data_IF_514298979075
#
_entry.id   IF_514298979075
#
_cell.length_a   1.000
_cell.length_b   1.000
_cell.length_c   1.000
_cell.angle_alpha   90.00
_cell.angle_beta   90.00
_cell.angle_gamma   90.00
#
_symmetry.space_group_name_H-M   'P 1'
#
loop_
_entity.id
_entity.type
_entity.pdbx_description
1 polymer ?
#
# COMPACT_ATOMS: atom_id res chain seq x y z
N UNK A 1 21.13 65.15 -14.85
CA UNK A 1 19.78 64.53 -14.14
C UNK A 1 19.81 63.00 -14.43
N UNK A 2 20.20 62.23 -13.55
CA UNK A 2 19.90 60.75 -13.49
C UNK A 2 18.72 60.25 -12.76
N UNK A 3 18.89 59.17 -13.86
CA UNK A 3 17.57 58.23 -13.84
C UNK A 3 18.24 56.89 -12.29
N UNK A 4 17.55 57.74 -11.62
CA UNK A 4 17.65 56.45 -10.38
C UNK A 4 16.46 56.16 -10.07
N UNK A 5 16.33 54.90 -10.56
CA UNK A 5 15.52 53.76 -9.69
C UNK A 5 15.85 52.40 -10.14
N UNK A 6 16.51 51.50 -10.11
CA UNK A 6 17.12 50.86 -8.81
C UNK A 6 15.92 49.88 -8.66
N UNK A 7 15.12 49.34 -9.76
CA UNK A 7 14.12 47.77 -9.24
C UNK A 7 15.38 46.92 -9.39
N UNK A 8 15.93 46.52 -8.06
CA UNK A 8 16.74 45.31 -7.57
C UNK A 8 15.58 44.88 -7.11
N UNK A 9 15.12 43.83 -8.32
CA UNK A 9 13.77 42.81 -7.83
C UNK A 9 14.92 41.99 -6.74
N UNK A 10 14.22 41.81 -5.79
CA UNK A 10 14.85 40.88 -5.01
C UNK A 10 15.08 39.39 -5.47
N UNK A 11 15.72 38.34 -5.88
CA UNK A 11 15.92 37.33 -5.82
C UNK A 11 14.89 36.55 -4.69
N UNK A 12 13.85 36.13 -4.92
CA UNK A 12 13.13 35.88 -3.35
C UNK A 12 13.72 34.57 -3.14
N UNK A 13 14.08 34.06 -2.27
CA UNK A 13 15.01 32.91 -1.71
C UNK A 13 13.92 31.43 -2.25
N UNK A 14 15.26 30.10 -2.67
CA UNK A 14 13.94 29.37 -3.24
C UNK A 14 12.69 28.85 -2.40
N UNK A 15 12.99 28.83 -1.14
CA UNK A 15 12.13 29.20 0.01
C UNK A 15 10.64 29.61 -0.65
N UNK A 16 10.72 30.89 -0.24
CA UNK A 16 9.96 31.64 -0.42
C UNK A 16 9.08 31.44 -1.96
N UNK A 17 9.93 31.18 -2.86
CA UNK A 17 9.49 30.54 -4.34
C UNK A 17 8.44 29.41 -3.94
N UNK A 18 9.13 28.17 -3.64
CA UNK A 18 8.42 27.01 -2.95
C UNK A 18 6.90 27.46 -2.61
N UNK A 19 7.00 28.28 -1.41
CA UNK A 19 5.57 29.20 -0.86
C UNK A 19 4.40 29.60 -1.56
N UNK A 20 5.49 30.30 -2.26
CA UNK A 20 4.19 31.07 -3.45
C UNK A 20 3.56 29.93 -4.24
N UNK A 21 4.21 29.19 -4.85
CA UNK A 21 3.93 28.14 -5.52
C UNK A 21 2.67 27.37 -4.61
N UNK A 22 3.14 26.84 -3.65
CA UNK A 22 2.05 26.31 -2.44
C UNK A 22 0.40 27.29 -2.43
N UNK A 23 0.89 28.42 -2.12
CA UNK A 23 -0.28 29.75 -2.09
C UNK A 23 -0.77 29.47 -3.28
N UNK A 24 -0.38 29.69 -4.30
CA UNK A 24 -1.50 29.97 -6.19
C UNK A 24 -1.48 28.80 -6.41
N UNK A 25 -1.46 27.68 -5.84
CA UNK A 25 -1.76 26.39 -6.27
C UNK A 25 -3.07 26.10 -4.68
N UNK A 26 -3.19 26.88 -4.00
CA UNK A 26 -4.65 27.62 -3.36
C UNK A 26 -4.82 26.39 -1.67
N UNK A 27 -3.14 26.04 -1.73
CA UNK A 27 -2.62 25.22 -0.07
C UNK A 27 -3.73 25.87 1.05
N UNK A 28 -4.57 25.59 2.02
CA UNK A 28 -5.06 26.05 3.34
C UNK A 28 -3.75 26.26 4.01
N UNK A 29 -3.26 24.93 3.97
CA UNK A 29 -1.52 25.07 5.29
C UNK A 29 -1.05 24.62 4.44
N UNK A 30 0.64 25.42 4.10
CA UNK A 30 1.60 24.96 3.81
C UNK A 30 2.46 23.53 4.12
N UNK A 31 2.85 22.92 3.44
CA UNK A 31 3.95 21.84 3.75
C UNK A 31 5.47 22.90 4.49
N UNK A 32 5.64 21.91 5.60
CA UNK A 32 6.80 22.07 5.54
C UNK A 32 7.83 21.77 4.51
N UNK A 33 9.18 22.51 4.05
CA UNK A 33 9.99 22.13 3.38
C UNK A 33 10.91 21.76 3.78
N UNK A 34 11.83 21.35 2.90
CA UNK A 34 13.17 20.59 2.73
C UNK A 34 14.03 21.53 3.66
N UNK A 35 14.90 21.34 4.80
CA UNK A 35 15.71 22.09 5.02
C UNK A 35 17.28 23.04 4.01
N UNK A 36 17.14 22.04 2.83
CA UNK A 36 18.43 22.13 2.30
C UNK A 36 17.79 22.66 1.06
N UNK A 37 18.30 24.26 0.63
CA UNK A 37 18.24 24.92 -0.91
C UNK A 37 18.07 24.63 -2.68
N UNK A 38 18.82 23.49 -2.52
CA UNK A 38 19.69 22.38 -3.45
C UNK A 38 18.28 21.64 -3.50
N UNK A 39 17.46 21.16 -2.81
CA UNK A 39 16.47 19.97 -2.52
C UNK A 39 15.15 20.73 -3.13
N UNK A 40 15.17 21.77 -2.74
CA UNK A 40 13.92 23.26 -2.94
C UNK A 40 13.92 23.42 -4.69
N UNK A 41 15.14 23.67 -4.63
CA UNK A 41 14.94 23.91 -5.98
C UNK A 41 15.16 23.19 -6.86
N UNK A 42 15.36 21.70 -6.75
CA UNK A 42 15.04 20.38 -7.31
C UNK A 42 13.84 20.17 -7.75
N UNK A 43 12.79 20.36 -6.30
CA UNK A 43 11.22 20.96 -6.58
C UNK A 43 10.62 21.61 -7.30
N UNK A 44 11.42 23.23 -7.14
CA UNK A 44 11.03 24.05 -8.11
C UNK A 44 11.06 24.22 -9.86
N UNK A 45 12.38 23.24 -9.94
CA UNK A 45 12.62 22.61 -11.63
C UNK A 45 11.78 21.99 -12.29
N UNK A 46 11.20 21.07 -11.39
CA UNK A 46 10.92 19.50 -11.77
C UNK A 46 8.79 19.46 -11.63
N UNK A 47 8.40 19.96 -10.65
CA UNK A 47 7.22 20.01 -10.27
C UNK A 47 5.99 20.14 -11.31
N UNK A 48 6.55 21.11 -12.08
CA UNK A 48 5.59 21.14 -13.65
C UNK A 48 5.49 20.24 -14.21
N UNK A 49 6.54 19.54 -14.79
CA UNK A 49 6.15 18.00 -15.69
C UNK A 49 6.10 16.93 -14.74
N UNK A 50 6.17 16.85 -13.30
CA UNK A 50 5.53 15.86 -12.40
C UNK A 50 5.37 16.32 -11.16
N UNK A 51 4.17 16.56 -11.08
CA UNK A 51 3.42 17.34 -10.31
C UNK A 51 3.38 16.50 -8.60
N UNK A 52 4.13 15.27 -8.46
CA UNK A 52 4.17 14.55 -7.30
C UNK A 52 5.11 15.01 -6.58
N UNK A 53 6.38 15.94 -7.34
CA UNK A 53 7.41 16.40 -6.25
C UNK A 53 6.86 17.42 -5.36
N UNK A 54 5.40 18.12 -5.78
CA UNK A 54 5.16 18.87 -4.33
C UNK A 54 4.09 17.61 -3.48
N UNK A 55 4.19 18.20 -2.35
CA UNK A 55 3.17 17.53 -1.05
C UNK A 55 1.92 17.49 -1.53
N UNK A 56 1.15 16.70 -1.89
CA UNK A 56 -0.78 16.58 -2.37
C UNK A 56 -1.30 17.72 -1.78
N UNK A 57 -1.96 18.42 -1.93
CA UNK A 57 -2.83 19.59 -1.47
C UNK A 57 -3.97 18.81 -0.54
N UNK A 58 -4.46 17.17 -0.94
CA UNK A 58 -5.50 16.74 0.44
C UNK A 58 -4.80 16.20 1.10
N UNK A 59 -3.34 15.69 1.25
CA UNK A 59 -2.84 15.42 2.59
C UNK A 59 -2.52 16.88 3.73
N UNK A 60 -2.55 18.07 3.39
CA UNK A 60 -2.55 19.06 4.00
C UNK A 60 -3.78 19.66 4.81
N UNK A 61 -4.98 18.70 4.01
CA UNK A 61 -6.21 19.28 4.87
C UNK A 61 -6.19 18.31 5.96
N UNK A 62 -7.51 19.27 6.80
CA UNK A 62 -7.61 18.92 8.22
C UNK A 62 -8.50 17.35 7.98
N UNK A 63 -8.15 16.19 8.31
CA UNK A 63 -8.79 14.82 8.95
C UNK A 63 -9.67 14.80 10.37
N UNK A 64 -9.08 15.55 11.10
CA UNK A 64 -10.01 15.25 12.11
C UNK A 64 -9.61 17.19 13.15
N UNK A 65 -10.86 17.45 12.92
CA UNK A 65 -11.09 18.74 13.64
C UNK A 65 -10.77 18.63 14.87
N UNK A 66 -11.17 18.06 15.60
CA UNK A 66 -10.64 17.96 17.14
C UNK A 66 -9.33 18.17 17.07
N UNK A 67 -8.65 17.84 17.13
CA UNK A 67 -7.35 17.50 17.26
C UNK A 67 -6.06 18.52 16.01
N UNK A 68 -7.03 18.78 15.83
CA UNK A 68 -6.43 19.51 14.12
C UNK A 68 -5.38 18.96 13.21
N UNK A 69 -5.81 17.65 13.16
CA UNK A 69 -4.93 16.45 12.44
C UNK A 69 -4.75 16.59 10.90
N UNK A 70 -3.90 16.45 10.22
CA UNK A 70 -4.00 15.85 8.68
C UNK A 70 -3.52 14.83 8.65
N UNK A 71 -3.60 14.28 7.30
CA UNK A 71 -2.78 12.95 6.73
C UNK A 71 -1.95 12.49 7.77
N UNK A 72 -0.55 13.66 7.35
CA UNK A 72 0.81 13.14 8.03
C UNK A 72 0.98 12.89 9.51
N UNK A 73 -0.07 13.13 10.01
CA UNK A 73 0.21 13.21 11.71
C UNK A 73 -0.98 11.64 11.63
N UNK A 74 -2.21 10.83 11.32
CA UNK A 74 -2.61 9.77 11.26
C UNK A 74 -1.22 8.58 10.60
N UNK A 75 -0.75 8.90 9.36
CA UNK A 75 0.62 7.98 9.35
C UNK A 75 2.05 8.23 10.32
N UNK A 76 2.11 9.30 11.06
CA UNK A 76 3.04 9.38 11.85
C UNK A 76 2.44 8.73 13.31
N UNK A 77 1.10 8.52 13.48
CA UNK A 77 0.87 7.34 14.89
C UNK A 77 0.86 6.14 14.49
N UNK A 78 0.65 5.72 13.00
CA UNK A 78 0.91 4.29 13.03
C UNK A 78 1.94 4.23 12.68
N UNK A 79 2.91 4.41 12.22
CA UNK A 79 4.81 4.55 11.95
C UNK A 79 5.05 4.15 13.71
N UNK A 80 4.49 4.86 14.84
CA UNK A 80 4.73 4.66 15.77
C UNK A 80 4.36 3.63 16.49
N UNK A 81 3.13 3.01 16.45
CA UNK A 81 2.97 1.94 16.51
C UNK A 81 2.96 0.37 15.90
N UNK A 82 3.52 0.59 14.40
CA UNK A 82 3.78 -0.34 14.38
C UNK A 82 5.64 -0.82 13.52
N UNK A 83 6.12 0.44 13.84
CA UNK A 83 7.34 0.52 13.34
C UNK A 83 8.75 0.46 14.68
N UNK A 84 9.12 -0.70 14.62
CA UNK A 84 10.48 0.02 15.90
C UNK A 84 11.80 0.03 15.18
N UNK A 85 12.24 1.42 14.51
CA UNK A 85 13.44 2.27 14.29
C UNK A 85 13.37 3.41 14.55
N UNK A 86 14.62 3.59 14.80
CA UNK A 86 14.96 5.15 15.44
C UNK A 86 14.89 5.91 14.35
N UNK A 87 15.46 5.58 12.93
CA UNK A 87 15.10 6.73 12.10
C UNK A 87 14.19 7.29 11.32
N UNK A 88 13.96 7.98 11.72
CA UNK A 88 12.94 9.00 11.03
C UNK A 88 12.72 8.75 9.30
N UNK A 89 11.40 8.65 8.94
CA UNK A 89 11.69 8.31 7.57
C UNK A 89 11.35 10.00 6.75
N UNK A 90 11.99 10.03 5.62
CA UNK A 90 12.53 11.30 4.94
C UNK A 90 10.89 11.60 4.59
N UNK A 91 10.15 10.56 4.16
CA UNK A 91 8.77 10.79 3.76
C UNK A 91 7.97 11.86 4.28
N UNK A 92 8.03 11.98 5.75
CA UNK A 92 7.29 12.96 6.37
C UNK A 92 7.55 14.31 5.88
N UNK A 93 8.74 14.43 5.63
CA UNK A 93 8.68 15.68 4.81
C UNK A 93 7.99 15.66 3.36
N UNK A 94 8.97 14.99 2.76
CA UNK A 94 8.63 15.13 1.07
C UNK A 94 7.20 14.67 0.55
N UNK A 95 6.64 13.52 1.46
CA UNK A 95 5.39 12.99 1.06
C UNK A 95 4.50 13.65 1.50
N UNK A 96 4.61 14.29 2.90
CA UNK A 96 3.60 14.69 3.97
C UNK A 96 3.85 16.11 4.80
N UNK A 97 4.65 16.86 4.44
CA UNK A 97 5.02 17.86 3.89
C UNK A 97 4.77 18.47 5.84
N UNK A 98 5.71 17.28 6.49
CA UNK A 98 5.50 17.75 8.29
C UNK A 98 6.93 17.78 8.54
N UNK A 99 7.27 18.33 9.78
CA UNK A 99 8.35 18.21 10.54
C UNK A 99 7.95 17.08 11.87
N UNK A 100 8.55 15.92 11.63
CA UNK A 100 8.37 14.97 12.74
C UNK A 100 8.69 15.24 14.38
N UNK A 101 9.26 16.05 14.30
CA UNK A 101 9.69 16.25 15.80
C UNK A 101 8.37 17.40 16.66
N UNK A 102 8.77 18.53 15.68
CA UNK A 102 7.01 19.35 15.72
C UNK A 102 5.88 18.45 15.95
N UNK A 103 5.65 17.73 15.42
CA UNK A 103 4.23 17.11 15.63
C UNK A 103 4.71 16.19 16.35
N UNK A 104 5.46 15.59 16.56
CA UNK A 104 5.53 14.57 17.90
C UNK A 104 5.27 14.90 19.21
N UNK A 105 5.50 16.59 19.56
CA UNK A 105 5.67 17.36 20.79
C UNK A 105 3.81 17.46 20.75
N UNK A 106 3.23 18.11 19.41
CA UNK A 106 1.94 18.05 19.36
C UNK A 106 0.97 17.54 19.59
N UNK A 107 1.52 15.78 19.19
CA UNK A 107 0.28 14.37 19.46
C UNK A 107 0.48 13.95 21.12
N UNK A 108 1.81 14.70 21.83
CA UNK A 108 1.80 14.47 23.21
C UNK A 108 0.76 15.34 23.86
N UNK A 109 0.98 16.65 23.29
CA UNK A 109 0.12 17.64 23.97
C UNK A 109 -1.08 17.21 23.71
N UNK A 110 -1.79 16.53 22.78
CA UNK A 110 -3.52 16.38 23.12
C UNK A 110 -3.65 14.70 23.01
N UNK A 111 -2.69 14.30 24.12
CA UNK A 111 -2.89 12.91 24.48
C UNK A 111 -3.13 11.97 23.84
N UNK A 112 -2.60 11.91 22.77
CA UNK A 112 -2.62 10.87 21.25
C UNK A 112 -1.47 9.91 21.19
N UNK A 113 -0.41 10.11 22.11
CA UNK A 113 0.77 9.63 22.24
C UNK A 113 1.61 9.68 24.11
N UNK A 114 1.93 8.84 24.82
CA UNK A 114 2.28 8.79 26.15
C UNK A 114 3.71 9.47 25.72
N UNK A 115 4.57 9.63 26.77
CA UNK A 115 5.78 10.14 26.94
C UNK A 115 7.11 8.89 26.62
N UNK A 116 6.74 7.83 25.89
CA UNK A 116 7.24 6.82 25.84
C UNK A 116 7.04 6.71 23.97
N UNK A 117 6.37 8.11 23.62
CA UNK A 117 5.86 7.75 22.31
C UNK A 117 4.63 6.41 21.59
N UNK A 118 4.45 5.89 22.53
CA UNK A 118 2.93 5.00 22.41
C UNK A 118 1.59 5.10 22.82
N UNK A 119 0.70 4.76 21.48
CA UNK A 119 -0.28 5.49 21.42
C UNK A 119 -0.73 5.04 22.98
N UNK A 120 -1.86 6.28 23.29
CA UNK A 120 -3.01 6.22 23.97
C UNK A 120 -4.32 5.76 23.76
N UNK A 121 -5.13 5.48 24.11
CA UNK A 121 -7.11 4.92 23.70
C UNK A 121 -6.98 6.04 22.85
N UNK A 122 -7.00 7.52 22.74
CA UNK A 122 -7.67 8.23 22.16
C UNK A 122 -6.35 8.10 20.41
N UNK A 123 -5.65 8.27 20.71
CA UNK A 123 -4.43 7.91 19.44
C UNK A 123 -4.47 6.70 18.45
N UNK A 124 -4.77 5.13 19.29
CA UNK A 124 -5.67 4.13 18.73
C UNK A 124 -6.93 4.45 18.35
N UNK A 125 -7.76 4.98 18.67
CA UNK A 125 -9.04 5.43 18.21
C UNK A 125 -8.74 6.70 16.77
N UNK A 126 -8.45 7.18 17.04
CA UNK A 126 -7.96 8.25 15.67
C UNK A 126 -7.48 7.46 14.24
N UNK A 127 -6.40 6.35 15.04
CA UNK A 127 -6.47 5.30 13.73
C UNK A 127 -7.14 4.50 13.40
N UNK A 128 -7.94 3.93 14.66
CA UNK A 128 -9.18 2.96 14.12
C UNK A 128 -9.99 4.17 12.76
N UNK A 129 -10.46 4.99 13.54
CA UNK A 129 -11.02 5.73 12.35
C UNK A 129 -10.73 6.44 11.35
N UNK A 130 -9.75 6.33 10.97
CA UNK A 130 -8.63 6.83 9.96
C UNK A 130 -7.70 5.22 9.27
N UNK A 131 -8.30 4.97 8.84
CA UNK A 131 -8.09 3.24 8.49
C UNK A 131 -7.78 3.31 6.97
N UNK A 132 -8.33 4.38 6.03
CA UNK A 132 -8.59 4.49 4.87
C UNK A 132 -7.15 4.85 4.59
N UNK A 133 -6.61 6.06 5.64
CA UNK A 133 -5.44 7.07 5.12
C UNK A 133 -4.07 5.87 5.45
N UNK A 134 -4.41 4.98 6.29
CA UNK A 134 -2.97 3.73 6.60
C UNK A 134 -3.17 3.21 5.08
N UNK A 135 -4.58 2.85 4.58
CA UNK A 135 -4.66 1.84 3.54
C UNK A 135 -4.21 2.61 2.30
N UNK A 136 -4.06 3.93 2.21
CA UNK A 136 -3.60 4.72 1.00
C UNK A 136 -2.15 5.26 1.14
N UNK A 137 -1.70 5.25 2.36
CA UNK A 137 -0.66 5.01 2.74
C UNK A 137 0.51 3.84 2.36
N UNK A 138 0.51 2.87 2.37
CA UNK A 138 0.72 1.60 1.81
C UNK A 138 0.53 0.85 0.50
N UNK A 139 0.28 1.36 0.36
CA UNK A 139 -0.72 1.23 -1.20
C UNK A 139 0.56 1.95 -2.16
N UNK A 140 0.72 1.55 -3.81
CA UNK A 140 1.53 1.98 -4.52
C UNK A 140 0.33 3.14 -5.04
N UNK A 141 1.31 4.19 -5.61
CA UNK A 141 0.96 5.89 -5.75
C UNK A 141 1.14 5.96 -7.12
N UNK A 142 -0.38 6.34 -7.89
CA UNK A 142 0.44 6.64 -9.42
C UNK A 142 -0.07 8.03 -9.22
N UNK A 143 1.04 8.55 -9.97
CA UNK A 143 0.16 10.37 -10.04
C UNK A 143 0.20 10.79 -11.61
N UNK A 144 -1.49 11.17 -11.73
CA UNK A 144 -1.81 11.50 -13.09
C UNK A 144 -0.78 13.23 -13.09
N UNK A 145 -1.28 13.65 -14.15
CA UNK A 145 -0.84 14.66 -14.85
C UNK A 145 -1.56 15.91 -14.02
N UNK A 146 -2.38 15.55 -13.65
CA UNK A 146 -3.55 16.78 -13.24
C UNK A 146 -3.66 16.98 -11.43
N UNK A 147 -2.68 15.92 -11.09
CA UNK A 147 -2.20 16.38 -9.68
C UNK A 147 -2.89 15.26 -8.87
N UNK A 148 -3.97 14.21 -9.61
CA UNK A 148 -4.61 13.43 -8.56
C UNK A 148 -4.07 11.91 -8.64
N UNK A 149 -3.86 11.55 -7.50
CA UNK A 149 -3.75 9.99 -7.21
C UNK A 149 -4.25 9.11 -7.12
N UNK A 150 -3.78 8.05 -7.98
CA UNK A 150 -4.59 6.78 -7.93
C UNK A 150 -3.69 5.91 -6.93
N UNK A 151 -5.04 5.05 -6.24
CA UNK A 151 -4.09 4.04 -4.96
C UNK A 151 -4.32 2.81 -6.00
N UNK A 152 -3.37 2.07 -5.97
CA UNK A 152 -3.18 0.58 -6.53
C UNK A 152 -2.56 -0.45 -4.79
N UNK A 153 -3.84 -0.79 -4.31
CA UNK A 153 -3.88 -1.26 -2.67
C UNK A 153 -2.96 -3.38 -3.32
N UNK A 154 -2.68 -3.60 -2.78
CA UNK A 154 -1.66 -4.78 -3.31
C UNK A 154 -2.18 -5.86 -2.17
N UNK A 155 -2.02 -7.46 -2.32
CA UNK A 155 -2.64 -8.74 -1.43
C UNK A 155 -3.85 -8.11 -0.47
N UNK A 156 -3.94 -8.76 0.29
CA UNK A 156 -5.31 -8.66 1.35
C UNK A 156 -6.12 -7.22 1.30
N UNK A 157 -5.54 -6.39 0.50
CA UNK A 157 -6.34 -5.11 0.66
C UNK A 157 -6.67 -5.06 -0.58
N UNK A 158 -6.80 -5.58 -1.89
CA UNK A 158 -7.19 -5.46 -2.86
C UNK A 158 -8.65 -6.43 -3.13
N UNK A 159 -8.61 -6.88 -2.10
CA UNK A 159 -9.70 -8.33 -2.79
C UNK A 159 -10.92 -7.55 -1.40
N UNK A 160 -10.96 -7.05 -0.14
CA UNK A 160 -11.21 -6.67 1.12
C UNK A 160 -12.65 -6.53 0.79
N UNK A 161 -13.00 -5.35 -0.23
CA UNK A 161 -14.65 -4.88 -0.42
C UNK A 161 -14.81 -6.16 -1.87
N UNK A 162 -14.36 -7.15 -2.58
CA UNK A 162 -14.91 -7.17 -3.23
C UNK A 162 -15.59 -8.91 -2.80
N UNK A 163 -17.46 -8.17 -2.82
CA UNK A 163 -18.41 -9.48 -2.93
C UNK A 163 -18.21 -11.00 -3.62
N UNK A 164 -17.62 -11.03 -4.51
CA UNK A 164 -17.88 -11.80 -5.55
C UNK A 164 -16.25 -11.82 -6.16
N UNK A 165 -15.67 -13.21 -6.59
CA UNK A 165 -14.80 -13.39 -7.51
C UNK A 165 -15.14 -13.52 -9.08
N UNK A 166 -14.71 -12.63 -9.71
CA UNK A 166 -15.16 -12.65 -11.55
C UNK A 166 -14.05 -12.56 -12.38
N UNK A 167 -13.45 -13.69 -12.85
CA UNK A 167 -12.53 -13.89 -13.75
C UNK A 167 -12.41 -13.05 -14.88
N UNK A 168 -10.85 -12.10 -15.01
CA UNK A 168 -10.42 -11.89 -16.53
C UNK A 168 -10.43 -12.45 -17.51
N UNK A 169 -9.73 -14.03 -17.11
CA UNK A 169 -9.48 -14.88 -18.21
C UNK A 169 -7.96 -15.21 -18.04
N UNK A 170 -6.86 -14.03 -17.20
CA UNK A 170 -5.71 -14.50 -17.08
C UNK A 170 -5.12 -15.07 -15.68
N UNK A 171 -4.84 -16.29 -15.69
CA UNK A 171 -4.25 -17.23 -14.84
C UNK A 171 -3.62 -16.48 -13.72
N UNK A 172 -2.56 -15.44 -14.35
CA UNK A 172 -1.64 -15.41 -13.34
C UNK A 172 -2.48 -14.22 -12.29
N UNK A 173 -3.36 -13.03 -13.07
CA UNK A 173 -4.50 -12.45 -11.90
C UNK A 173 -4.94 -13.21 -10.95
N UNK A 174 -5.81 -14.29 -11.77
CA UNK A 174 -6.52 -15.23 -10.69
C UNK A 174 -5.83 -15.72 -9.75
N UNK A 175 -4.29 -16.37 -9.66
CA UNK A 175 -3.68 -16.63 -8.49
C UNK A 175 -3.14 -15.71 -7.74
N UNK A 176 -3.26 -14.24 -8.24
CA UNK A 176 -2.76 -13.30 -7.45
C UNK A 176 -4.18 -13.22 -6.47
N UNK A 177 -5.10 -13.02 -7.07
CA UNK A 177 -6.29 -12.40 -6.11
C UNK A 177 -6.82 -13.66 -5.49
N UNK A 178 -6.47 -14.54 -5.68
CA UNK A 178 -6.71 -15.81 -4.76
C UNK A 178 -6.24 -15.96 -3.60
N UNK A 179 -4.38 -15.49 -3.83
CA UNK A 179 -3.71 -15.14 -2.48
C UNK A 179 -4.25 -13.92 -1.50
N UNK A 180 -4.88 -13.03 -2.34
CA UNK A 180 -5.21 -11.79 -1.82
C UNK A 180 -6.54 -12.15 -0.90
N UNK A 181 -7.49 -12.84 -1.24
CA UNK A 181 -8.51 -13.21 -0.81
C UNK A 181 -8.13 -14.38 0.60
N UNK A 182 -7.50 -15.29 0.14
CA UNK A 182 -6.57 -16.41 1.60
C UNK A 182 -6.41 -15.53 2.62
N UNK A 183 -5.60 -14.46 1.98
CA UNK A 183 -4.94 -13.43 3.10
C UNK A 183 -6.32 -12.97 4.39
N UNK A 184 -6.85 -12.74 3.50
CA UNK A 184 -8.73 -11.93 4.00
C UNK A 184 -9.47 -13.15 4.52
N UNK A 185 -8.96 -14.43 4.97
CA UNK A 185 -10.15 -15.26 4.57
C UNK A 185 -10.93 -15.66 4.28
N UNK A 186 -11.05 -15.00 2.93
CA UNK A 186 -12.40 -15.12 2.28
C UNK A 186 -12.24 -16.51 1.83
N UNK A 187 -12.22 -17.60 2.05
CA UNK A 187 -11.88 -19.01 1.49
C UNK A 187 -13.12 -19.61 0.49
N UNK A 188 -13.76 -18.73 0.51
CA UNK A 188 -15.20 -19.27 -0.76
C UNK A 188 -14.79 -18.19 -2.02
N UNK A 189 -14.22 -17.17 -2.06
CA UNK A 189 -13.70 -16.32 -2.77
C UNK A 189 -12.29 -17.08 -3.95
N UNK A 190 -11.42 -17.38 -2.73
CA UNK A 190 -10.27 -18.17 -3.18
C UNK A 190 -10.15 -19.30 -3.63
N UNK A 191 -11.38 -20.12 -2.92
CA UNK A 191 -11.37 -21.17 -3.64
C UNK A 191 -11.93 -21.15 -5.57
N UNK A 192 -12.63 -20.21 -5.57
CA UNK A 192 -12.75 -19.83 -7.37
C UNK A 192 -12.15 -19.31 -7.71
N UNK A 193 -10.78 -18.56 -7.33
CA UNK A 193 -9.84 -17.72 -7.85
C UNK A 193 -8.69 -18.92 -8.28
N UNK A 194 -8.72 -20.02 -7.22
CA UNK A 194 -7.30 -20.39 -7.58
C UNK A 194 -7.85 -21.50 -9.00
N UNK A 195 -9.15 -22.05 -8.71
CA UNK A 195 -10.12 -22.95 -9.59
C UNK A 195 -10.08 -22.62 -11.03
N UNK A 196 -10.11 -21.24 -11.05
CA UNK A 196 -10.33 -20.61 -12.73
C UNK A 196 -9.05 -20.26 -12.97
N UNK A 197 -7.84 -20.10 -12.20
CA UNK A 197 -6.70 -20.04 -12.45
C UNK A 197 -5.76 -21.37 -12.68
N UNK A 198 -6.56 -22.46 -12.38
CA UNK A 198 -6.39 -23.53 -13.05
C UNK A 198 -6.76 -24.22 -14.38
N UNK A 199 -7.65 -23.46 -14.53
CA UNK A 199 -8.28 -23.96 -16.14
C UNK A 199 -8.05 -23.20 -17.11
N UNK A 200 -7.63 -21.70 -16.77
CA UNK A 200 -7.23 -21.04 -17.53
C UNK A 200 -6.23 -21.05 -17.90
N UNK A 201 -4.99 -21.67 -17.16
CA UNK A 201 -3.74 -22.18 -17.46
C UNK A 201 -3.83 -23.22 -18.24
N UNK A 202 -4.76 -24.34 -18.08
CA UNK A 202 -4.91 -25.56 -18.87
C UNK A 202 -5.92 -25.03 -20.43
N UNK A 203 -6.41 -23.87 -20.71
CA UNK A 203 -6.63 -23.97 -21.44
C UNK A 203 -5.55 -23.02 -22.62
N UNK A 204 -4.53 -22.46 -22.04
CA UNK A 204 -3.54 -21.50 -22.80
C UNK A 204 -2.53 -22.64 -23.25
N UNK A 205 -2.35 -22.41 -24.55
CA UNK A 205 -1.97 -23.21 -25.91
C UNK A 205 -0.54 -23.33 -25.35
N UNK A 206 0.37 -22.92 -24.39
CA UNK A 206 1.64 -22.75 -24.75
C UNK A 206 1.78 -23.87 -23.30
N UNK A 207 1.08 -23.83 -21.96
CA UNK A 207 1.10 -24.66 -20.51
C UNK A 207 0.55 -25.90 -20.67
N UNK A 208 -1.01 -25.54 -21.24
CA UNK A 208 -1.56 -26.93 -21.55
C UNK A 208 -1.79 -27.50 -19.86
N UNK A 209 -1.09 -26.72 -18.48
CA UNK A 209 -1.09 -27.64 -17.40
C UNK A 209 -1.57 -26.61 -16.46
N UNK A 210 -1.99 -27.15 -14.93
CA UNK A 210 -2.59 -26.04 -13.90
C UNK A 210 -1.10 -25.34 -13.07
N UNK A 211 -1.23 -24.57 -12.69
CA UNK A 211 -0.06 -24.07 -12.12
C UNK A 211 0.02 -24.47 -10.54
N UNK A 212 1.39 -25.46 -10.26
CA UNK A 212 1.20 -25.96 -9.16
C UNK A 212 1.02 -25.61 -8.05
N UNK A 213 0.93 -24.15 -8.01
CA UNK A 213 0.77 -23.45 -6.74
C UNK A 213 -0.59 -22.94 -6.15
N UNK A 214 -1.34 -23.08 -7.57
CA UNK A 214 -3.06 -22.95 -6.89
C UNK A 214 -3.35 -24.51 -6.42
N UNK A 215 -3.11 -25.92 -6.71
CA UNK A 215 -3.56 -27.19 -6.43
C UNK A 215 -3.00 -26.63 -4.76
N UNK A 216 -1.89 -26.31 -4.44
CA UNK A 216 -1.34 -26.59 -3.10
C UNK A 216 -2.13 -25.68 -2.48
N UNK A 217 -2.48 -24.13 -2.26
CA UNK A 217 -3.08 -23.23 -1.82
C UNK A 217 -4.77 -23.91 -1.92
N UNK A 218 -4.78 -24.87 -2.76
CA UNK A 218 -6.57 -25.50 -2.22
C UNK A 218 -6.28 -26.32 -1.40
N UNK A 219 -5.57 -27.02 -1.27
CA UNK A 219 -5.30 -28.62 -0.39
C UNK A 219 -5.18 -27.89 0.55
N UNK A 220 -4.56 -26.22 0.82
CA UNK A 220 -4.34 -25.78 2.29
C UNK A 220 -5.56 -25.22 2.82
N UNK A 221 -6.37 -24.61 2.32
CA UNK A 221 -7.90 -23.92 1.99
C UNK A 221 -8.81 -25.40 2.45
N UNK A 222 -9.12 -26.45 1.85
CA UNK A 222 -9.75 -27.28 1.99
C UNK A 222 -9.57 -28.13 3.86
N UNK A 223 -8.18 -27.88 3.88
CA UNK A 223 -7.87 -28.47 5.34
C UNK A 223 -8.18 -27.71 6.44
N UNK A 224 -8.47 -26.53 6.23
CA UNK A 224 -8.54 -25.21 7.00
C UNK A 224 -10.30 -25.05 6.90
N UNK A 225 -11.07 -26.02 6.18
CA UNK A 225 -12.22 -26.05 6.22
C UNK A 225 -12.72 -27.31 6.70
N UNK A 226 -11.70 -27.81 6.80
CA UNK A 226 -12.13 -29.83 7.42
C UNK A 226 -12.62 -30.57 6.03
N UNK A 227 -12.85 -29.95 4.72
CA UNK A 227 -12.86 -30.60 3.77
C UNK A 227 -11.77 -31.51 2.84
N UNK A 228 -11.75 -32.62 3.71
CA UNK A 228 -10.43 -33.48 3.79
C UNK A 228 -10.70 -34.23 2.36
N UNK A 229 -11.82 -34.55 1.94
CA UNK A 229 -11.99 -35.77 0.67
C UNK A 229 -11.94 -34.60 -0.21
N UNK A 230 -12.36 -33.20 0.00
CA UNK A 230 -11.52 -32.00 -1.70
C UNK A 230 -10.08 -31.81 -1.60
N UNK A 231 -9.47 -31.83 -0.14
CA UNK A 231 -7.72 -32.18 -0.39
C UNK A 231 -7.40 -33.13 -0.89
N UNK A 232 -7.74 -34.14 -0.46
CA UNK A 232 -6.90 -35.48 -1.39
C UNK A 232 -7.41 -35.75 -3.03
N UNK A 233 -8.90 -35.17 -3.42
CA UNK A 233 -9.04 -34.91 -4.89
C UNK A 233 -7.93 -33.98 -5.46
N UNK A 234 -7.86 -32.51 -5.00
CA UNK A 234 -7.33 -31.54 -5.63
C UNK A 234 -5.42 -31.71 -5.49
N UNK A 235 -5.20 -32.72 -4.72
CA UNK A 235 -4.02 -32.76 -4.43
C UNK A 235 -3.76 -34.05 -5.65
N UNK A 236 -4.46 -35.00 -5.91
CA UNK A 236 -4.27 -35.87 -7.09
C UNK A 236 -4.84 -35.55 -8.07
N UNK A 237 -5.52 -34.29 -8.66
CA UNK A 237 -5.34 -33.93 -9.60
C UNK A 237 -4.34 -32.83 -10.17
N UNK A 238 -4.03 -32.31 -9.19
CA UNK A 238 -2.39 -31.58 -9.12
C UNK A 238 -1.30 -32.51 -9.93
N UNK A 239 -0.76 -33.58 -8.95
CA UNK A 239 -0.18 -34.56 -9.17
C UNK A 239 -0.21 -35.22 -10.54
N UNK A 240 -1.57 -35.48 -11.62
CA UNK A 240 -2.25 -35.86 -12.61
C UNK A 240 -1.38 -34.98 -13.35
N UNK A 241 -1.93 -33.58 -13.37
CA UNK A 241 -1.89 -32.55 -14.48
C UNK A 241 -0.95 -31.94 -14.94
N UNK A 242 0.48 -32.53 -13.50
CA UNK A 242 2.11 -31.53 -14.01
C UNK A 242 2.58 -33.33 -14.28
N UNK A 243 2.75 -33.22 -15.86
CA UNK A 243 3.62 -33.53 -16.57
C UNK A 243 4.50 -33.02 -17.01
N UNK A 244 5.94 -33.70 -15.70
CA UNK A 244 7.57 -34.47 -16.22
C UNK A 244 8.34 -33.59 -16.32
N UNK A 245 8.50 -32.80 -17.09
CA UNK A 245 9.67 -31.62 -17.60
C UNK A 245 9.86 -30.46 -16.53
N UNK A 246 9.17 -29.73 -15.57
CA UNK A 246 9.70 -28.77 -14.97
C UNK A 246 9.62 -29.40 -13.15
N UNK A 247 10.08 -30.52 -13.06
CA UNK A 247 9.90 -30.80 -12.13
C UNK A 247 10.52 -29.74 -10.54
N UNK A 248 9.55 -28.85 -10.47
CA UNK A 248 9.39 -28.02 -9.12
C UNK A 248 9.53 -28.69 -7.86
N UNK A 249 10.01 -27.56 -6.60
CA UNK A 249 9.92 -28.33 -5.04
C UNK A 249 8.37 -28.41 -4.89
N UNK A 250 7.73 -27.84 -5.66
CA UNK A 250 6.00 -27.99 -5.28
C UNK A 250 5.32 -29.19 -5.68
N UNK A 251 6.13 -29.72 -6.71
CA UNK A 251 5.30 -31.09 -6.89
C UNK A 251 5.54 -31.93 -5.74
N UNK A 252 6.73 -32.14 -5.35
CA UNK A 252 7.26 -32.68 -3.91
C UNK A 252 6.52 -32.52 -2.90
N UNK A 253 5.92 -31.14 -2.82
CA UNK A 253 5.25 -30.76 -1.38
C UNK A 253 3.81 -31.04 -1.61
N UNK A 254 3.01 -31.59 -2.48
CA UNK A 254 2.21 -31.86 -3.24
C UNK A 254 1.89 -34.01 -2.81
N UNK A 255 2.87 -34.28 -3.55
CA UNK A 255 3.05 -35.74 -2.74
C UNK A 255 3.36 -35.53 -0.93
N UNK A 256 4.12 -34.60 -0.56
CA UNK A 256 4.32 -35.37 0.36
C UNK A 256 3.20 -34.93 1.68
N UNK A 257 2.03 -33.95 1.20
CA UNK A 257 1.07 -33.66 1.70
C UNK A 257 0.10 -34.83 1.62
N UNK A 258 -0.31 -35.51 0.39
CA UNK A 258 -1.00 -36.62 0.24
C UNK A 258 -0.47 -37.61 0.77
N UNK A 259 0.60 -37.75 1.04
CA UNK A 259 1.40 -39.09 2.13
C UNK A 259 1.46 -39.05 3.39
N UNK A 260 1.25 -37.63 4.08
CA UNK A 260 0.82 -37.86 5.12
C UNK A 260 -0.76 -37.71 5.88
N UNK A 261 -1.66 -37.43 4.55
CA UNK A 261 -2.52 -38.18 4.78
C UNK A 261 -3.16 -39.20 4.62
N UNK A 262 -2.90 -40.13 3.85
CA UNK A 262 -2.98 -41.48 3.52
C UNK A 262 -2.47 -42.22 4.89
N UNK A 263 -1.13 -41.88 5.44
CA UNK A 263 -0.95 -42.22 6.74
C UNK A 263 -1.19 -42.36 7.90
N UNK A 264 -2.39 -41.59 7.63
CA UNK A 264 -3.06 -41.42 9.05
C UNK A 264 -4.57 -42.38 9.68
#
# INVERSE_FOLDING_TARGET
>A
MGFLDLFRVKDDSPSEQLINVYKEKGYKRIPVLPNNDNEILKILNTYEAFPAALVPKDYMEVVDKTNTLIWGNVVMLWWLDNVNRKKIPDYFIYQYGIDFNTELLHLKNKDLIDDNNKLTFKGKEILSHNEDIIKKHKAKKIFHPNGKIEYKFEGAEETKNITEFISDGNFLEDQRLGSSFEKNKDYKNAEKAYLSAIENCKANKDMQVGPPNAYHRLAIIYRKLGEFDKEIKILEKGIKDTNYKQASTTNNKLKDRLDKLIKK
#
